data_IF_529662355250
#
_entry.id   IF_529662355250
#
_cell.length_a   1.000
_cell.length_b   1.000
_cell.length_c   1.000
_cell.angle_alpha   90.00
_cell.angle_beta   90.00
_cell.angle_gamma   90.00
#
_symmetry.space_group_name_H-M   'P 1'
#
loop_
_entity.id
_entity.type
_entity.pdbx_description
1 polymer ?
#
# COMPACT_ATOMS: atom_id res chain seq x y z
N UNK A 1 6.06 16.08 34.46
CA UNK A 1 4.58 15.08 33.77
C UNK A 1 3.69 15.11 34.71
N UNK A 2 2.35 15.51 34.36
CA UNK A 2 1.18 15.52 34.53
C UNK A 2 0.93 13.89 35.09
N UNK A 3 0.08 13.98 36.22
CA UNK A 3 -0.80 13.15 36.88
C UNK A 3 -1.14 12.20 35.94
N UNK A 4 -2.35 12.49 35.25
CA UNK A 4 -2.67 12.28 34.35
C UNK A 4 -2.24 11.46 33.20
N UNK A 5 -1.32 12.09 32.81
CA UNK A 5 -0.37 11.78 31.72
C UNK A 5 0.19 9.96 31.99
N UNK A 6 1.02 9.96 33.42
CA UNK A 6 1.45 9.02 34.25
C UNK A 6 0.20 7.59 34.12
N UNK A 7 -1.19 8.19 34.51
CA UNK A 7 -2.11 7.08 34.96
C UNK A 7 -2.38 6.67 33.14
N UNK A 8 -2.10 7.50 32.21
CA UNK A 8 -2.65 6.79 30.50
C UNK A 8 -1.02 5.71 30.22
N UNK A 9 0.09 6.10 30.72
CA UNK A 9 1.42 5.54 30.20
C UNK A 9 0.92 3.83 30.80
N UNK A 10 0.38 4.12 32.96
CA UNK A 10 0.37 2.90 33.21
C UNK A 10 -1.07 1.90 32.40
N UNK A 11 -1.98 2.35 31.95
CA UNK A 11 -3.13 1.97 31.19
C UNK A 11 -2.68 1.17 30.06
N UNK A 12 -1.19 1.70 29.67
CA UNK A 12 -0.97 1.07 28.56
C UNK A 12 0.21 -0.29 28.79
N UNK A 13 0.89 0.16 29.47
CA UNK A 13 1.79 -1.00 30.25
C UNK A 13 1.17 -2.27 30.86
N UNK A 14 -0.34 -2.44 31.21
CA UNK A 14 -0.78 -3.74 31.68
C UNK A 14 -1.98 -4.05 31.33
N UNK A 15 -1.67 -4.45 29.76
CA UNK A 15 -2.59 -5.77 29.57
C UNK A 15 -2.24 -6.52 28.95
N UNK A 16 -2.13 -7.64 29.37
CA UNK A 16 -2.04 -8.98 28.12
C UNK A 16 -3.08 -9.16 27.36
N UNK A 17 -2.83 -9.34 26.06
CA UNK A 17 -3.94 -9.52 25.21
C UNK A 17 -4.87 -8.19 24.90
N UNK A 18 -4.34 -7.25 23.97
CA UNK A 18 -4.63 -6.06 23.60
C UNK A 18 -6.39 -7.08 23.21
N UNK A 19 -7.46 -6.42 23.85
CA UNK A 19 -8.56 -6.90 23.33
C UNK A 19 -8.78 -6.15 21.81
N UNK A 20 -8.92 -6.98 20.52
CA UNK A 20 -9.40 -6.67 19.13
C UNK A 20 -10.30 -5.50 19.24
N UNK A 21 -10.00 -4.63 18.23
CA UNK A 21 -11.32 -3.85 18.44
C UNK A 21 -12.84 -4.18 17.23
N UNK A 22 -13.61 -3.71 17.52
CA UNK A 22 -15.11 -4.48 16.97
C UNK A 22 -14.70 -4.42 15.85
N UNK A 23 -14.13 -3.57 15.06
CA UNK A 23 -14.10 -3.52 13.32
C UNK A 23 -12.92 -4.88 12.92
N UNK A 24 -12.25 -5.17 13.89
CA UNK A 24 -10.84 -6.17 13.30
C UNK A 24 -11.65 -7.48 14.08
N UNK A 25 -12.69 -7.38 15.19
CA UNK A 25 -13.40 -8.77 15.24
C UNK A 25 -14.47 -9.13 13.73
N UNK A 26 -15.07 -7.79 13.62
CA UNK A 26 -16.06 -8.04 12.14
C UNK A 26 -15.58 -8.59 11.18
N UNK A 27 -14.50 -7.98 11.12
CA UNK A 27 -13.45 -7.98 10.05
C UNK A 27 -12.82 -9.89 9.49
N UNK A 28 -12.68 -10.18 10.86
CA UNK A 28 -12.56 -11.85 11.12
C UNK A 28 -13.63 -12.49 11.11
N UNK A 29 -14.11 -12.38 11.47
CA UNK A 29 -15.75 -12.80 11.83
C UNK A 29 -16.21 -12.94 9.89
N UNK A 30 -16.02 -12.37 9.42
CA UNK A 30 -16.92 -11.85 7.83
C UNK A 30 -15.57 -12.66 6.52
N UNK A 31 -14.37 -12.80 6.86
CA UNK A 31 -13.25 -13.25 6.68
C UNK A 31 -13.65 -15.00 6.81
N UNK A 32 -13.92 -15.66 7.72
CA UNK A 32 -14.15 -16.64 7.96
C UNK A 32 -15.35 -16.75 7.49
N UNK A 33 -16.55 -16.52 7.68
CA UNK A 33 -17.90 -16.71 6.89
C UNK A 33 -17.45 -16.86 5.31
N UNK A 34 -16.87 -15.75 4.67
CA UNK A 34 -16.53 -15.80 3.56
C UNK A 34 -15.83 -17.23 3.17
N UNK A 35 -14.80 -17.62 3.93
CA UNK A 35 -14.02 -18.82 3.33
C UNK A 35 -14.98 -20.00 3.75
N UNK A 36 -15.74 -19.99 4.73
CA UNK A 36 -16.45 -21.20 4.91
C UNK A 36 -17.66 -21.55 3.78
N UNK A 37 -17.80 -20.56 3.19
CA UNK A 37 -18.99 -20.49 2.07
C UNK A 37 -18.10 -20.98 0.70
N UNK A 38 -16.91 -21.17 0.51
CA UNK A 38 -16.17 -21.59 0.17
C UNK A 38 -15.53 -20.06 -1.21
N UNK A 39 -16.14 -18.73 -0.71
CA UNK A 39 -15.60 -18.09 -1.47
C UNK A 39 -14.23 -17.35 -1.35
N UNK A 40 -13.14 -17.05 -1.62
CA UNK A 40 -12.01 -16.81 -1.42
C UNK A 40 -12.34 -14.80 -1.04
N UNK A 41 -11.67 -14.60 0.25
CA UNK A 41 -12.64 -12.70 0.56
C UNK A 41 -11.86 -11.60 -0.48
N UNK A 42 -10.64 -11.98 -0.68
CA UNK A 42 -9.56 -11.20 -1.68
C UNK A 42 -9.87 -11.45 -3.29
N UNK A 43 -11.20 -12.32 -3.60
CA UNK A 43 -10.86 -12.51 -5.36
C UNK A 43 -12.72 -12.44 -5.12
N UNK A 44 -13.59 -11.74 -4.16
CA UNK A 44 -14.77 -10.78 -4.39
C UNK A 44 -14.10 -9.93 -5.05
N UNK A 45 -14.54 -9.01 -5.82
CA UNK A 45 -14.73 -7.31 -6.32
C UNK A 45 -14.32 -6.44 -5.34
N UNK A 46 -14.36 -6.95 -3.84
CA UNK A 46 -14.33 -5.90 -2.53
C UNK A 46 -12.54 -5.44 -2.39
N UNK A 47 -12.45 -5.62 -3.60
CA UNK A 47 -10.94 -5.05 -3.50
C UNK A 47 -10.45 -3.56 -4.65
N UNK A 48 -10.52 -2.78 -4.56
CA UNK A 48 -10.22 -1.19 -4.79
C UNK A 48 -10.55 -1.10 -6.31
N UNK A 49 -11.61 -0.79 -6.66
CA UNK A 49 -11.82 -0.01 -7.86
C UNK A 49 -11.12 1.25 -7.58
N UNK A 50 -10.83 1.91 -6.42
CA UNK A 50 -10.58 2.96 -6.17
C UNK A 50 -10.25 2.84 -4.41
N UNK A 51 -8.46 2.94 -4.15
CA UNK A 51 -7.81 2.94 -3.44
C UNK A 51 -8.07 3.87 -2.16
N UNK A 52 -8.48 3.65 -0.91
CA UNK A 52 -8.33 4.33 0.09
C UNK A 52 -7.54 5.46 0.09
N UNK A 53 -7.85 7.19 0.01
CA UNK A 53 -6.40 8.12 0.14
C UNK A 53 -7.08 9.10 1.58
N UNK A 54 -6.28 9.64 1.75
CA UNK A 54 -6.63 10.26 3.38
C UNK A 54 -6.86 11.53 2.40
N UNK A 55 -7.19 13.08 3.48
CA UNK A 55 -7.45 14.19 2.90
C UNK A 55 -6.83 14.95 1.78
N UNK A 56 -5.77 14.59 1.96
CA UNK A 56 -4.41 14.81 1.02
C UNK A 56 -4.18 14.51 -0.08
N UNK A 57 -4.86 13.14 -0.06
CA UNK A 57 -4.64 12.22 -1.73
C UNK A 57 -3.84 11.34 -1.64
N UNK A 58 -2.83 11.00 -0.10
CA UNK A 58 -1.67 10.00 -0.22
C UNK A 58 -2.37 8.35 0.41
N UNK A 59 -2.89 7.65 -0.08
CA UNK A 59 -2.77 6.02 0.17
C UNK A 59 -3.00 6.23 1.24
N UNK A 60 -3.81 5.23 1.77
CA UNK A 60 -3.80 4.22 2.65
C UNK A 60 -2.79 3.26 2.66
N UNK A 61 -2.40 2.71 4.04
CA UNK A 61 -1.01 2.11 4.17
C UNK A 61 -2.08 0.93 4.82
N UNK A 62 -1.42 -0.86 4.33
CA UNK A 62 -1.36 -1.93 5.48
C UNK A 62 -3.07 -2.11 5.60
N UNK A 63 -3.30 -1.93 7.37
CA UNK A 63 -4.56 -2.04 7.58
C UNK A 63 -5.63 -1.39 7.56
N UNK A 64 -5.18 -0.17 7.84
CA UNK A 64 -5.98 1.01 7.73
C UNK A 64 -6.30 1.06 5.82
N UNK A 65 -5.65 0.25 4.91
CA UNK A 65 -6.31 0.33 3.54
C UNK A 65 -7.37 -0.77 3.82
N UNK A 66 -7.20 -1.57 4.02
CA UNK A 66 -7.82 -2.96 3.95
C UNK A 66 -8.94 -2.86 5.19
N UNK A 67 -9.07 -1.90 6.20
CA UNK A 67 -10.44 -1.73 7.08
C UNK A 67 -11.44 -0.75 6.32
N UNK A 68 -10.30 0.42 5.24
CA UNK A 68 -11.01 1.29 4.81
C UNK A 68 -12.15 0.89 3.51
N UNK A 69 -11.01 0.08 2.89
CA UNK A 69 -11.73 -0.69 1.66
C UNK A 69 -12.92 -1.51 2.06
N UNK A 70 -13.04 -2.20 2.97
CA UNK A 70 -13.93 -3.20 3.44
C UNK A 70 -14.85 -2.59 4.30
N UNK A 71 -14.81 -1.26 4.73
CA UNK A 71 -16.13 -0.34 5.18
C UNK A 71 -16.55 0.34 3.71
N UNK A 72 -15.62 0.86 2.72
CA UNK A 72 -16.37 0.97 1.20
C UNK A 72 -17.22 0.38 0.58
N UNK A 73 -16.79 -0.57 0.84
CA UNK A 73 -17.44 -1.82 -0.52
C UNK A 73 -18.79 -2.07 0.53
N UNK A 74 -18.86 -2.61 1.88
CA UNK A 74 -20.14 -2.26 2.62
C UNK A 74 -20.84 -1.55 2.34
N UNK A 75 -20.57 -0.03 2.69
CA UNK A 75 -21.31 0.98 2.61
C UNK A 75 -21.92 1.46 1.33
N UNK A 76 -20.88 0.93 0.45
CA UNK A 76 -21.28 0.99 -1.21
C UNK A 76 -20.85 2.35 -1.68
N UNK A 77 -19.51 2.87 -0.88
CA UNK A 77 -18.90 4.25 -1.30
C UNK A 77 -17.97 3.87 -2.34
N UNK A 78 -18.20 4.93 -3.26
CA UNK A 78 -17.80 5.13 -4.40
C UNK A 78 -16.51 5.76 -4.63
N UNK A 79 -16.37 7.32 -3.55
CA UNK A 79 -15.46 7.97 -2.93
C UNK A 79 -14.66 7.19 -2.66
N UNK A 80 -13.46 7.80 -2.97
CA UNK A 80 -12.28 6.89 -1.92
C UNK A 80 -11.97 7.93 -0.81
N UNK A 81 -12.12 8.83 -0.92
CA UNK A 81 -11.30 10.23 0.05
C UNK A 81 -12.06 9.95 1.71
N UNK A 82 -10.98 9.51 2.49
CA UNK A 82 -11.24 9.94 4.14
C UNK A 82 -10.47 10.77 4.76
N UNK A 83 -11.40 11.40 5.72
CA UNK A 83 -10.56 12.43 6.22
C UNK A 83 -11.18 12.58 7.69
N UNK A 84 -10.81 13.00 8.63
CA UNK A 84 -11.20 13.60 10.11
C UNK A 84 -12.21 14.41 10.29
N UNK A 85 -12.97 14.66 10.58
CA UNK A 85 -13.73 15.69 11.40
C UNK A 85 -13.15 16.91 11.17
N UNK A 86 -11.98 17.02 12.36
CA UNK A 86 -11.53 18.52 12.26
C UNK A 86 -10.89 18.85 10.61
N UNK A 87 -10.32 17.43 9.64
CA UNK A 87 -10.03 17.93 8.36
C UNK A 87 -11.36 18.57 7.63
N UNK A 88 -12.73 18.09 7.79
CA UNK A 88 -13.34 18.67 6.91
C UNK A 88 -13.51 19.46 7.49
N UNK A 89 -14.33 20.09 8.80
CA UNK A 89 -14.38 21.25 9.59
C UNK A 89 -13.12 22.32 8.83
N UNK A 90 -11.80 22.38 9.03
CA UNK A 90 -10.92 23.00 8.47
C UNK A 90 -10.68 23.44 7.29
N UNK A 91 -11.69 22.57 6.16
CA UNK A 91 -11.60 22.78 4.98
C UNK A 91 -13.34 23.74 4.27
N UNK A 92 -14.03 24.10 5.23
CA UNK A 92 -15.31 24.04 5.27
C UNK A 92 -16.33 23.31 5.06
N UNK A 93 -16.09 22.05 4.69
CA UNK A 93 -16.61 20.83 4.88
C UNK A 93 -18.14 20.90 6.49
N UNK A 94 -18.88 20.00 6.35
CA UNK A 94 -19.75 19.50 7.33
C UNK A 94 -19.83 17.94 7.20
N UNK A 95 -19.72 17.16 8.33
CA UNK A 95 -20.15 16.13 8.23
C UNK A 95 -21.28 15.95 8.35
N UNK A 96 -21.82 15.10 7.41
CA UNK A 96 -23.73 14.74 7.89
C UNK A 96 -24.09 14.48 9.32
N UNK A 97 -25.60 15.35 9.53
CA UNK A 97 -26.02 15.03 10.88
C UNK A 97 -26.49 13.21 11.14
N UNK A 98 -25.65 12.48 11.99
CA UNK A 98 -25.92 11.37 12.58
C UNK A 98 -24.93 10.27 11.93
N UNK A 99 -24.13 10.41 10.48
CA UNK A 99 -23.28 9.71 10.34
C UNK A 99 -22.03 9.28 11.35
N UNK A 100 -21.73 7.94 10.71
CA UNK A 100 -20.49 7.29 11.87
C UNK A 100 -19.34 6.95 11.41
N UNK A 101 -18.30 7.52 11.94
CA UNK A 101 -16.78 7.74 11.40
C UNK A 101 -16.39 6.30 11.52
N UNK A 102 -15.38 5.70 10.95
CA UNK A 102 -14.49 4.54 10.53
C UNK A 102 -13.45 4.88 11.61
N UNK A 103 -13.31 3.43 12.50
CA UNK A 103 -12.14 4.36 13.22
C UNK A 103 -10.77 3.66 12.43
N UNK A 104 -9.36 4.02 12.59
CA UNK A 104 -8.67 3.45 12.32
C UNK A 104 -7.74 3.71 13.19
N UNK A 105 -5.93 3.01 12.79
CA UNK A 105 -5.16 2.66 13.77
C UNK A 105 -3.91 3.84 13.10
N UNK A 106 -3.29 4.75 14.12
CA UNK A 106 -1.58 5.30 13.61
C UNK A 106 -0.65 4.88 14.51
N UNK A 107 -0.01 4.22 13.93
CA UNK A 107 1.18 3.68 14.35
C UNK A 107 2.23 4.41 14.73
N UNK A 108 2.41 4.54 15.78
CA UNK A 108 3.85 5.69 16.08
C UNK A 108 5.17 5.03 17.09
N UNK A 109 6.10 5.17 17.03
CA UNK A 109 7.13 5.10 18.06
C UNK A 109 7.37 6.43 19.09
N UNK A 110 7.45 6.43 20.44
CA UNK A 110 7.48 6.79 21.08
C UNK A 110 8.82 7.05 21.99
N UNK A 111 10.02 7.74 21.86
CA UNK A 111 11.17 7.94 22.41
C UNK A 111 10.83 7.82 24.54
N UNK A 112 10.65 7.09 25.20
CA UNK A 112 10.50 7.43 26.86
C UNK A 112 11.26 8.49 26.75
N UNK A 113 12.83 8.53 26.96
CA UNK A 113 13.80 9.64 27.38
C UNK A 113 13.83 10.78 26.27
N UNK A 114 13.20 11.19 25.70
CA UNK A 114 12.98 12.23 24.73
C UNK A 114 11.52 12.83 24.92
N UNK A 115 10.51 12.30 25.23
CA UNK A 115 8.88 12.25 25.30
C UNK A 115 8.41 12.72 24.44
N UNK A 116 8.87 12.23 23.44
CA UNK A 116 8.27 12.79 21.90
C UNK A 116 8.28 11.68 20.76
N UNK A 117 7.54 11.93 19.97
CA UNK A 117 6.97 10.95 19.00
C UNK A 117 8.59 11.30 18.02
N UNK A 118 8.88 10.13 17.20
CA UNK A 118 10.00 10.09 16.77
C UNK A 118 9.51 9.19 15.49
N UNK A 119 10.24 9.76 13.81
CA UNK A 119 9.89 8.55 13.04
C UNK A 119 10.56 7.78 12.82
N UNK A 120 10.44 6.64 12.05
CA UNK A 120 11.41 5.45 11.75
C UNK A 120 12.96 5.94 11.15
N UNK A 121 13.17 6.81 10.33
CA UNK A 121 14.31 7.56 10.10
C UNK A 121 14.95 7.88 11.26
N UNK A 122 14.37 8.49 12.52
CA UNK A 122 14.57 8.71 13.32
C UNK A 122 15.11 7.81 14.59
N UNK A 123 14.20 6.59 14.49
CA UNK A 123 14.47 5.39 15.37
C UNK A 123 15.66 4.43 14.59
N UNK A 124 16.55 4.56 13.69
CA UNK A 124 17.13 4.00 12.69
C UNK A 124 18.44 4.43 13.14
N UNK A 125 18.41 5.77 13.45
CA UNK A 125 19.62 6.48 14.10
C UNK A 125 20.20 5.74 14.97
N UNK A 126 19.35 5.04 16.46
CA UNK A 126 19.49 4.38 17.14
C UNK A 126 20.11 3.12 17.12
N UNK A 127 20.98 2.86 18.32
CA UNK A 127 21.70 1.64 18.63
C UNK A 127 20.51 0.26 18.70
N UNK A 128 20.56 -0.72 18.03
CA UNK A 128 20.12 -1.70 18.26
C UNK A 128 19.54 -1.69 19.98
N UNK A 129 20.56 -1.26 21.15
CA UNK A 129 20.17 -1.66 22.25
C UNK A 129 19.43 -0.63 22.64
N UNK A 130 19.30 0.86 22.35
CA UNK A 130 19.25 1.98 22.77
C UNK A 130 17.25 2.22 21.92
N UNK A 131 17.15 1.14 20.62
CA UNK A 131 15.67 1.32 20.38
C UNK A 131 15.31 0.43 21.22
N UNK A 132 15.52 -0.55 21.52
CA UNK A 132 15.10 -1.81 22.54
C UNK A 132 14.46 -1.02 23.62
N UNK A 133 15.34 -0.27 24.59
CA UNK A 133 15.55 0.60 25.59
C UNK A 133 14.41 1.32 25.57
N UNK A 134 14.66 2.37 24.57
CA UNK A 134 14.52 3.48 24.02
C UNK A 134 12.66 3.72 24.02
N UNK A 135 12.28 3.09 22.85
CA UNK A 135 11.65 3.20 22.01
C UNK A 135 9.96 2.20 22.62
N UNK A 136 9.04 2.94 22.46
CA UNK A 136 7.99 2.09 22.38
C UNK A 136 6.86 2.41 21.60
N UNK A 137 6.36 1.40 20.95
CA UNK A 137 4.96 1.41 20.18
C UNK A 137 3.78 2.15 20.71
N UNK A 138 3.47 3.03 20.17
CA UNK A 138 2.04 3.87 20.18
C UNK A 138 1.76 3.65 19.17
N UNK A 139 0.08 3.21 19.53
CA UNK A 139 -1.60 2.99 19.09
C UNK A 139 -1.97 4.20 19.20
N UNK A 140 -2.65 5.15 18.28
CA UNK A 140 -3.50 5.58 18.52
C UNK A 140 -4.89 5.66 17.40
N UNK A 141 -5.71 5.84 17.77
CA UNK A 141 -7.13 5.93 17.14
C UNK A 141 -7.18 6.96 16.81
N UNK A 142 -7.69 7.05 15.43
CA UNK A 142 -8.80 8.07 14.58
C UNK A 142 -9.36 7.63 13.77
N UNK A 143 -10.96 8.52 14.52
CA UNK A 143 -12.32 8.21 13.55
C UNK A 143 -11.77 9.10 12.22
N UNK A 144 -12.31 8.50 11.28
CA UNK A 144 -12.04 9.58 9.64
C UNK A 144 -14.12 9.08 9.07
N UNK A 145 -14.27 9.62 8.05
CA UNK A 145 -15.10 10.05 7.55
C UNK A 145 -15.05 9.69 6.10
N UNK A 146 -15.81 8.80 5.35
CA UNK A 146 -15.61 8.93 3.95
C UNK A 146 -16.29 10.44 3.59
N UNK A 147 -16.41 10.55 2.12
CA UNK A 147 -16.31 11.90 1.32
C UNK A 147 -17.62 11.69 1.46
N UNK A 148 -18.79 10.76 1.02
CA UNK A 148 -19.97 10.68 0.87
C UNK A 148 -20.54 11.00 2.60
N UNK A 149 -20.19 10.87 3.02
CA UNK A 149 -20.41 11.11 4.29
C UNK A 149 -20.51 12.42 4.76
N UNK A 150 -19.68 13.77 3.92
CA UNK A 150 -19.51 15.08 4.14
C UNK A 150 -20.08 15.92 3.20
N UNK A 151 -20.96 17.03 3.47
CA UNK A 151 -21.10 17.91 2.89
C UNK A 151 -20.39 18.69 2.30
N UNK A 152 -20.08 19.26 1.18
CA UNK A 152 -19.59 20.61 0.55
C UNK A 152 -18.47 20.38 0.23
N UNK A 153 -18.25 19.00 -0.28
CA UNK A 153 -16.67 18.04 -0.63
C UNK A 153 -17.22 18.01 -2.24
N UNK A 154 -16.59 18.66 -3.66
CA UNK A 154 -16.51 18.44 -4.67
C UNK A 154 -16.35 17.09 -4.84
N UNK A 155 -17.33 16.57 -5.80
CA UNK A 155 -17.57 15.43 -6.47
C UNK A 155 -15.93 14.58 -6.97
N UNK A 156 -15.67 13.55 -6.91
CA UNK A 156 -13.98 12.87 -6.96
C UNK A 156 -14.55 12.11 -8.56
N UNK A 157 -13.96 12.66 -9.26
CA UNK A 157 -13.53 12.24 -10.54
C UNK A 157 -13.23 10.82 -10.36
N UNK A 158 -14.02 9.63 -10.55
CA UNK A 158 -13.63 8.21 -10.78
C UNK A 158 -13.68 8.06 -12.13
N UNK A 159 -11.77 7.92 -12.44
CA UNK A 159 -11.66 7.57 -14.39
C UNK A 159 -11.75 5.83 -14.12
N UNK A 160 -12.59 5.38 -14.80
CA UNK A 160 -12.32 4.00 -15.19
C UNK A 160 -11.56 3.43 -16.13
N UNK A 161 -10.47 2.71 -14.99
CA UNK A 161 -9.15 2.51 -15.44
C UNK A 161 -9.12 1.17 -16.11
N UNK A 162 -8.42 1.23 -17.04
CA UNK A 162 -8.39 -0.25 -18.56
C UNK A 162 -7.45 -1.54 -17.87
N UNK A 163 -7.79 -2.40 -18.20
CA UNK A 163 -6.80 -3.53 -17.60
C UNK A 163 -5.41 -3.44 -18.43
N UNK A 164 -4.33 -4.06 -17.72
CA UNK A 164 -3.03 -3.92 -17.89
C UNK A 164 -2.92 -4.59 -19.55
N UNK A 165 -2.08 -4.47 -20.64
CA UNK A 165 -1.83 -4.96 -21.66
C UNK A 165 -1.11 -6.22 -21.34
N UNK A 166 -1.10 -7.26 -21.98
CA UNK A 166 -0.68 -8.55 -22.11
C UNK A 166 0.86 -8.40 -21.98
N UNK A 167 1.49 -7.59 -23.13
CA UNK A 167 2.92 -6.65 -23.63
C UNK A 167 3.44 -6.66 -22.17
N UNK A 168 2.60 -5.54 -21.67
CA UNK A 168 3.31 -5.28 -20.33
C UNK A 168 3.81 -5.94 -19.39
N UNK A 169 2.78 -6.92 -19.06
CA UNK A 169 2.65 -8.27 -17.81
C UNK A 169 4.03 -9.18 -18.37
N UNK A 170 4.05 -9.15 -19.55
CA UNK A 170 4.94 -10.14 -19.94
C UNK A 170 6.47 -9.31 -19.55
N UNK A 171 6.84 -7.75 -19.70
CA UNK A 171 7.96 -7.46 -19.55
C UNK A 171 7.99 -6.80 -18.02
N UNK A 172 6.76 -6.63 -16.91
CA UNK A 172 7.08 -7.16 -15.55
C UNK A 172 7.16 -7.74 -15.21
N UNK A 173 6.95 -9.39 -15.62
CA UNK A 173 7.39 -10.62 -15.45
C UNK A 173 9.17 -10.68 -15.59
N UNK A 174 9.54 -10.21 -16.21
CA UNK A 174 10.83 -9.85 -17.06
C UNK A 174 11.56 -9.16 -15.75
N UNK A 175 11.10 -7.75 -15.59
CA UNK A 175 11.88 -7.02 -14.41
C UNK A 175 11.59 -7.55 -13.32
N UNK A 176 10.70 -8.19 -12.85
CA UNK A 176 10.79 -8.98 -11.75
C UNK A 176 11.13 -9.67 -10.84
N UNK A 177 11.59 -10.93 -11.79
CA UNK A 177 12.50 -11.92 -12.19
C UNK A 177 14.08 -11.54 -11.89
N UNK A 178 14.43 -10.17 -12.76
CA UNK A 178 15.67 -9.65 -12.87
C UNK A 178 15.76 -8.75 -11.34
N UNK A 179 15.18 -7.91 -11.05
CA UNK A 179 15.38 -7.17 -10.19
C UNK A 179 15.36 -7.51 -8.71
N UNK A 180 14.41 -8.89 -8.68
CA UNK A 180 14.38 -10.11 -7.47
C UNK A 180 15.65 -10.62 -7.14
N UNK A 181 16.89 -10.93 -8.38
CA UNK A 181 17.70 -11.99 -8.75
C UNK A 181 16.96 -13.11 -8.13
N UNK A 182 15.84 -14.00 -9.00
CA UNK A 182 15.11 -14.89 -9.01
C UNK A 182 15.70 -15.72 -9.87
N UNK A 183 15.85 -17.18 -10.00
CA UNK A 183 15.72 -17.91 -10.96
C UNK A 183 14.74 -17.90 -11.48
N UNK A 184 14.01 -18.49 -13.18
CA UNK A 184 12.38 -18.72 -13.58
C UNK A 184 13.19 -19.72 -14.47
N UNK A 185 12.07 -20.61 -14.56
CA UNK A 185 11.77 -21.66 -15.75
C UNK A 185 10.35 -22.35 -15.60
N UNK A 186 10.60 -22.24 -17.07
CA UNK A 186 9.21 -23.22 -17.45
C UNK A 186 9.08 -24.49 -18.32
N UNK A 187 7.95 -25.58 -17.83
CA UNK A 187 8.24 -26.81 -17.76
C UNK A 187 6.95 -27.16 -17.07
N UNK A 188 6.65 -28.63 -17.47
CA UNK A 188 6.15 -29.51 -16.50
C UNK A 188 4.73 -29.32 -16.13
N UNK A 189 3.78 -29.78 -15.20
CA UNK A 189 2.91 -29.81 -14.62
C UNK A 189 1.93 -28.50 -13.28
N UNK A 190 3.30 -28.34 -12.83
CA UNK A 190 3.02 -27.60 -11.15
C UNK A 190 3.41 -26.35 -11.46
N UNK A 191 3.10 -25.12 -10.71
CA UNK A 191 4.04 -24.13 -10.21
C UNK A 191 4.04 -24.18 -8.90
N UNK A 192 5.37 -23.24 -9.09
CA UNK A 192 5.99 -23.17 -7.09
C UNK A 192 7.31 -22.08 -7.27
N UNK A 193 7.27 -21.69 -6.00
CA UNK A 193 8.82 -21.35 -5.57
C UNK A 193 9.60 -22.44 -5.06
N UNK A 194 11.03 -22.55 -5.66
CA UNK A 194 11.89 -23.58 -4.51
C UNK A 194 12.52 -22.65 -3.61
N UNK A 195 12.60 -23.01 -2.54
CA UNK A 195 13.69 -21.46 -1.60
C UNK A 195 15.08 -22.90 -1.53
N UNK A 196 15.23 -23.52 -1.82
CA UNK A 196 16.37 -24.13 -1.82
C UNK A 196 17.22 -23.39 -3.13
N UNK A 197 16.83 -23.94 -4.09
CA UNK A 197 17.19 -23.66 -5.63
C UNK A 197 17.11 -22.03 -5.98
N UNK A 198 16.43 -21.40 -4.84
CA UNK A 198 16.24 -19.69 -5.44
C UNK A 198 15.42 -19.55 -6.96
N UNK A 199 14.15 -20.24 -7.17
CA UNK A 199 13.80 -20.01 -8.32
C UNK A 199 12.22 -20.30 -8.53
N UNK A 200 11.55 -19.50 -9.80
CA UNK A 200 10.10 -20.08 -9.66
C UNK A 200 9.92 -20.99 -10.57
N UNK A 201 8.95 -21.74 -10.98
CA UNK A 201 8.53 -22.93 -11.79
C UNK A 201 7.42 -22.24 -11.89
N UNK A 202 6.92 -22.38 -13.50
CA UNK A 202 5.36 -22.11 -14.07
C UNK A 202 5.30 -23.19 -14.85
N UNK A 203 4.46 -23.88 -15.24
CA UNK A 203 4.16 -24.45 -16.64
C UNK A 203 3.78 -23.59 -17.26
N UNK A 204 4.55 -24.01 -19.01
CA UNK A 204 4.41 -23.34 -20.21
C UNK A 204 3.39 -22.49 -20.08
N UNK A 205 2.95 -21.21 -20.72
CA UNK A 205 1.87 -20.03 -20.87
C UNK A 205 0.62 -20.68 -21.40
N UNK A 206 0.46 -21.40 -22.55
CA UNK A 206 -0.66 -22.12 -23.21
C UNK A 206 -1.21 -23.03 -22.79
N UNK A 207 -1.02 -23.74 -21.12
CA UNK A 207 -1.35 -24.49 -20.98
C UNK A 207 -2.17 -23.76 -19.54
N UNK A 208 -2.33 -22.31 -19.79
CA UNK A 208 -3.35 -21.86 -18.87
C UNK A 208 -4.17 -21.30 -19.61
N UNK A 209 -5.10 -20.60 -18.92
CA UNK A 209 -6.97 -19.90 -19.65
C UNK A 209 -6.46 -18.86 -20.00
N UNK A 210 -5.43 -18.13 -19.77
CA UNK A 210 -5.28 -16.84 -20.15
C UNK A 210 -3.64 -16.03 -19.81
N UNK A 211 -3.31 -15.50 -20.57
CA UNK A 211 -1.99 -14.61 -20.14
C UNK A 211 -2.04 -14.15 -18.54
N UNK A 212 -2.89 -13.69 -18.14
CA UNK A 212 -3.87 -12.88 -16.68
C UNK A 212 -3.64 -13.99 -15.70
N UNK A 213 -4.01 -15.15 -15.97
CA UNK A 213 -4.22 -16.27 -15.51
C UNK A 213 -2.56 -16.94 -14.96
N UNK A 214 -2.08 -17.05 -15.99
CA UNK A 214 -0.44 -17.07 -15.75
C UNK A 214 0.13 -16.45 -15.20
N UNK A 215 0.22 -15.14 -15.36
CA UNK A 215 0.58 -14.17 -14.67
C UNK A 215 0.12 -13.63 -13.36
N UNK A 216 -1.29 -13.85 -12.63
CA UNK A 216 -1.44 -14.18 -11.36
C UNK A 216 -1.01 -15.41 -10.31
N UNK A 217 -0.60 -16.38 -11.28
CA UNK A 217 0.31 -17.25 -10.90
C UNK A 217 1.59 -17.17 -10.43
N UNK A 218 1.91 -16.42 -11.13
CA UNK A 218 3.59 -15.90 -11.05
C UNK A 218 3.88 -15.23 -10.00
N UNK A 219 2.66 -14.52 -9.36
CA UNK A 219 2.49 -13.60 -8.80
C UNK A 219 2.46 -14.03 -7.78
N UNK A 220 1.65 -15.36 -7.24
CA UNK A 220 1.87 -16.25 -6.06
C UNK A 220 2.92 -16.61 -5.68
N UNK A 221 3.58 -17.18 -6.72
CA UNK A 221 4.74 -17.59 -6.74
C UNK A 221 6.02 -16.75 -6.27
N UNK A 222 6.16 -15.37 -6.97
CA UNK A 222 6.64 -14.09 -6.71
C UNK A 222 6.57 -13.92 -5.37
N UNK A 223 5.41 -14.10 -4.51
CA UNK A 223 5.37 -13.41 -3.62
C UNK A 223 5.87 -14.76 -2.60
N UNK A 224 6.11 -16.02 -2.49
CA UNK A 224 6.86 -16.61 -2.04
C UNK A 224 8.13 -16.32 -2.16
N UNK A 225 8.47 -15.82 -3.31
CA UNK A 225 10.16 -15.92 -3.74
C UNK A 225 10.54 -14.83 -2.69
N UNK A 226 9.82 -13.62 -2.31
CA UNK A 226 10.38 -12.56 -1.48
C UNK A 226 10.77 -13.14 -0.36
N UNK A 227 10.51 -14.37 0.46
CA UNK A 227 10.91 -14.80 1.85
C UNK A 227 12.46 -15.36 1.61
N UNK A 228 12.89 -15.48 0.71
CA UNK A 228 14.52 -16.01 0.97
C UNK A 228 15.18 -14.81 1.36
N UNK A 229 16.11 -15.62 2.23
CA UNK A 229 17.30 -14.41 3.06
C UNK A 229 17.62 -13.35 2.67
N UNK A 230 17.85 -13.26 0.77
CA UNK A 230 18.59 -12.09 -0.03
C UNK A 230 17.49 -11.18 0.21
N UNK A 231 16.21 -11.65 0.51
CA UNK A 231 14.57 -10.52 -0.03
C UNK A 231 14.28 -9.93 1.30
N UNK A 232 13.40 -10.18 1.74
CA UNK A 232 12.02 -10.29 2.76
C UNK A 232 12.84 -11.18 4.02
N UNK A 233 13.70 -12.19 3.90
CA UNK A 233 14.06 -12.99 4.71
C UNK A 233 13.26 -13.43 5.86
N UNK A 234 11.96 -14.34 5.71
CA UNK A 234 11.00 -14.82 6.02
C UNK A 234 10.90 -16.36 6.43
N UNK A 235 10.81 -16.27 7.67
CA UNK A 235 10.36 -17.91 7.79
C UNK A 235 9.98 -18.97 7.02
N UNK A 236 10.46 -19.28 5.66
CA UNK A 236 9.32 -20.24 5.20
C UNK A 236 9.42 -21.50 5.46
N UNK A 237 8.38 -22.42 5.65
CA UNK A 237 7.81 -23.85 5.77
C UNK A 237 8.09 -24.61 5.04
N UNK A 238 8.26 -25.77 4.27
CA UNK A 238 8.04 -26.40 2.98
C UNK A 238 7.61 -27.92 3.78
N UNK A 239 6.98 -28.12 5.02
CA UNK A 239 6.29 -28.92 5.34
C UNK A 239 4.62 -28.70 5.07
N UNK A 240 4.10 -29.12 3.85
CA UNK A 240 2.83 -29.09 3.41
C UNK A 240 1.52 -29.28 4.87
N UNK A 241 0.87 -28.95 4.85
CA UNK A 241 -0.28 -28.69 6.02
C UNK A 241 0.09 -28.32 7.57
N UNK A 242 1.28 -27.82 7.56
CA UNK A 242 1.93 -27.19 9.05
C UNK A 242 1.40 -25.66 9.14
N UNK A 243 1.05 -25.75 10.83
CA UNK A 243 0.41 -24.27 10.56
C UNK A 243 1.29 -22.91 10.22
N UNK A 244 2.42 -23.27 10.01
CA UNK A 244 3.95 -22.33 9.51
C UNK A 244 3.51 -22.33 7.95
N UNK A 245 3.42 -22.66 7.09
CA UNK A 245 2.83 -23.16 5.72
C UNK A 245 1.54 -22.77 5.74
N UNK A 246 0.67 -22.83 6.40
CA UNK A 246 -0.61 -22.39 5.97
C UNK A 246 -0.48 -20.83 6.23
N UNK A 247 0.30 -20.34 7.05
CA UNK A 247 0.55 -18.77 7.22
C UNK A 247 1.43 -18.21 6.50
N UNK A 248 2.26 -18.68 5.11
CA UNK A 248 3.10 -18.52 4.32
C UNK A 248 1.73 -18.32 2.83
N UNK A 249 0.95 -19.67 2.85
CA UNK A 249 0.13 -19.08 2.00
C UNK A 249 -0.78 -18.18 2.66
N UNK A 250 -1.49 -17.94 3.59
CA UNK A 250 -2.30 -16.95 3.74
C UNK A 250 -1.98 -15.75 3.12
N UNK A 251 0.09 -15.25 3.90
CA UNK A 251 0.23 -14.32 3.22
C UNK A 251 0.58 -13.70 1.56
N UNK A 252 0.92 -15.13 0.87
CA UNK A 252 1.47 -15.17 -0.76
C UNK A 252 -0.16 -14.63 -1.19
N UNK A 253 -0.59 -15.33 -1.16
CA UNK A 253 -2.47 -15.56 -1.14
C UNK A 253 -2.81 -13.70 -1.38
N UNK A 254 -2.78 -12.96 -0.05
CA UNK A 254 -3.48 -11.76 -0.04
C UNK A 254 -2.54 -11.04 -0.36
N UNK A 255 -1.18 -10.62 -0.74
CA UNK A 255 -0.11 -10.50 -1.74
C UNK A 255 -0.30 -10.56 -2.95
N UNK A 256 -0.35 -11.37 -3.46
CA UNK A 256 -0.87 -11.98 -4.92
C UNK A 256 -2.14 -10.91 -5.39
N UNK A 257 -3.05 -11.09 -4.79
CA UNK A 257 -4.42 -9.92 -4.40
C UNK A 257 -4.24 -8.57 -4.59
N UNK A 258 -3.46 -8.34 -3.68
CA UNK A 258 -3.06 -6.91 -3.87
C UNK A 258 -2.60 -6.66 -5.10
N UNK A 259 -1.06 -7.16 -5.69
CA UNK A 259 -0.40 -6.90 -6.77
C UNK A 259 -1.39 -6.72 -8.10
N UNK A 260 -2.03 -7.65 -8.07
CA UNK A 260 -2.86 -8.03 -9.09
C UNK A 260 -3.91 -6.49 -9.23
N UNK A 261 -4.34 -6.60 -8.33
CA UNK A 261 -5.08 -5.49 -7.87
C UNK A 261 -4.44 -3.88 -8.40
N UNK A 262 -2.73 -3.85 -8.13
CA UNK A 262 -2.25 -2.60 -8.09
C UNK A 262 -1.59 -2.39 -9.65
N UNK A 263 -2.00 -3.64 -10.25
CA UNK A 263 -1.30 -3.57 -11.78
C UNK A 263 -2.37 -3.81 -12.66
N UNK A 264 -3.94 -3.59 -12.23
CA UNK A 264 -5.06 -4.11 -12.77
C UNK A 264 -4.99 -5.54 -13.59
N UNK A 265 -4.19 -6.04 -13.00
CA UNK A 265 -5.26 -7.44 -13.57
C UNK A 265 -6.20 -8.25 -13.09
N UNK A 266 -7.05 -8.10 -13.98
CA UNK A 266 -8.38 -8.54 -13.09
C UNK A 266 -8.63 -9.87 -14.06
N UNK A 267 -8.27 -10.76 -13.11
CA UNK A 267 -9.11 -12.35 -13.85
C UNK A 267 -9.92 -12.98 -13.14
N UNK A 268 -10.97 -12.67 -13.33
CA UNK A 268 -12.00 -13.94 -12.31
C UNK A 268 -11.97 -15.32 -12.48
N UNK A 269 -11.48 -16.03 -10.83
CA UNK A 269 -11.91 -16.89 -10.39
C UNK A 269 -10.38 -18.09 -11.05
N UNK A 270 -8.59 -17.34 -9.90
CA UNK A 270 -8.36 -18.32 -9.81
C UNK A 270 -8.49 -19.22 -8.74
N UNK A 271 -8.94 -20.53 -9.24
CA UNK A 271 -9.22 -21.92 -8.70
C UNK A 271 -8.38 -22.33 -7.94
N UNK A 272 -7.27 -22.08 -7.48
CA UNK A 272 -5.97 -22.81 -6.92
C UNK A 272 -5.98 -22.69 -5.20
N UNK A 273 -7.01 -21.83 -4.79
CA UNK A 273 -6.56 -21.35 -3.08
C UNK A 273 -7.42 -22.65 -2.30
N UNK A 274 -8.45 -23.51 -2.76
CA UNK A 274 -9.15 -24.16 -1.59
C UNK A 274 -8.11 -25.06 -1.44
N UNK A 275 -7.17 -25.75 -1.55
CA UNK A 275 -6.35 -26.42 -0.88
C UNK A 275 -6.53 -25.87 0.59
N UNK A 276 -5.87 -25.04 0.61
CA UNK A 276 -5.47 -24.03 1.81
C UNK A 276 -6.67 -23.23 3.04
N UNK A 277 -8.04 -23.57 2.74
CA UNK A 277 -9.09 -23.13 3.21
C UNK A 277 -9.08 -23.20 4.38
N UNK A 278 -9.41 -24.45 4.51
CA UNK A 278 -9.62 -25.06 5.50
C UNK A 278 -8.09 -25.07 7.35
N UNK A 279 -6.85 -24.95 6.45
CA UNK A 279 -6.02 -24.34 7.40
C UNK A 279 -6.26 -23.25 7.55
N UNK A 280 -6.45 -22.58 7.24
CA UNK A 280 -6.98 -20.60 7.39
C UNK A 280 -8.09 -20.34 8.28
N UNK A 281 -9.07 -21.09 8.19
CA UNK A 281 -10.50 -21.51 8.38
C UNK A 281 -9.79 -21.48 10.61
N UNK A 282 -9.10 -22.48 10.31
CA UNK A 282 -8.21 -23.00 11.62
C UNK A 282 -7.61 -21.87 12.44
N UNK A 283 -6.59 -21.49 11.81
CA UNK A 283 -5.71 -20.71 12.22
C UNK A 283 -6.06 -19.61 12.58
N UNK A 284 -6.90 -18.99 11.85
CA UNK A 284 -7.76 -17.72 12.09
C UNK A 284 -8.84 -17.75 13.46
N UNK A 285 -9.72 -18.76 13.41
CA UNK A 285 -10.41 -19.14 14.94
C UNK A 285 -9.56 -19.21 15.94
N UNK A 286 -8.52 -19.59 15.56
CA UNK A 286 -7.83 -19.68 16.71
C UNK A 286 -6.74 -18.93 17.41
N UNK A 287 -6.17 -17.82 16.38
CA UNK A 287 -5.47 -16.88 16.25
C UNK A 287 -5.87 -15.52 15.81
N UNK A 288 -7.05 -15.10 15.72
CA UNK A 288 -7.55 -13.94 14.92
C UNK A 288 -6.67 -12.90 14.40
N UNK A 289 -5.52 -12.75 15.37
CA UNK A 289 -4.46 -11.42 15.06
C UNK A 289 -3.78 -11.98 13.75
N UNK A 290 -3.82 -13.04 13.67
CA UNK A 290 -3.05 -13.63 12.30
C UNK A 290 -2.84 -13.18 11.29
N UNK A 291 -4.57 -12.85 10.79
CA UNK A 291 -4.99 -12.35 9.61
C UNK A 291 -4.61 -10.74 9.48
N UNK A 292 -4.39 -10.48 10.95
CA UNK A 292 -3.30 -8.78 10.61
C UNK A 292 -1.76 -8.57 10.05
N UNK A 293 -1.61 -9.64 10.71
CA UNK A 293 -0.11 -10.38 10.31
C UNK A 293 0.06 -10.27 9.15
N UNK A 294 -0.61 -11.41 8.33
CA UNK A 294 -0.47 -11.37 7.11
C UNK A 294 -0.90 -10.22 6.41
N UNK A 295 -1.88 -9.73 6.60
CA UNK A 295 -2.20 -8.37 5.78
C UNK A 295 -0.46 -7.41 5.48
N UNK A 296 -0.18 -7.44 6.66
CA UNK A 296 0.88 -6.64 7.26
C UNK A 296 2.24 -6.75 6.40
N UNK A 297 2.43 -8.26 6.31
CA UNK A 297 3.23 -9.11 5.42
C UNK A 297 3.08 -8.91 4.21
N UNK A 298 2.05 -9.11 3.53
CA UNK A 298 1.14 -8.90 2.15
C UNK A 298 1.63 -7.57 1.49
N UNK A 299 1.52 -6.48 2.06
CA UNK A 299 1.42 -5.33 1.47
C UNK A 299 3.02 -5.15 1.79
N UNK A 300 4.02 -5.45 2.27
CA UNK A 300 5.64 -5.70 2.18
C UNK A 300 5.87 -6.18 1.05
N UNK A 301 5.68 -7.37 1.14
CA UNK A 301 5.45 -8.60 -0.10
C UNK A 301 5.20 -7.52 -1.86
N UNK A 302 3.84 -6.89 -1.54
CA UNK A 302 3.26 -6.69 -2.49
C UNK A 302 4.01 -5.20 -2.84
N UNK A 303 4.45 -4.23 -2.30
CA UNK A 303 5.41 -3.43 -2.42
C UNK A 303 6.96 -3.53 -3.14
N UNK A 304 7.48 -4.58 -2.12
CA UNK A 304 8.85 -5.21 -3.14
C UNK A 304 8.79 -5.70 -4.11
N UNK A 305 7.32 -6.15 -4.74
CA UNK A 305 7.86 -6.78 -6.12
C UNK A 305 6.82 -5.92 -6.93
N UNK A 306 6.36 -5.24 -6.85
CA UNK A 306 5.90 -4.08 -7.81
C UNK A 306 6.62 -2.73 -7.62
N UNK A 307 7.77 -2.52 -6.89
CA UNK A 307 8.83 -1.87 -6.84
C UNK A 307 9.71 -2.59 -7.95
N UNK A 308 10.10 -4.01 -7.93
CA UNK A 308 10.82 -4.46 -8.70
C UNK A 308 10.39 -4.89 -10.15
N UNK A 309 9.23 -4.77 -10.54
CA UNK A 309 8.29 -5.09 -12.07
C UNK A 309 8.29 -3.68 -12.60
N UNK A 310 8.55 -2.40 -11.36
CA UNK A 310 8.48 -1.46 -12.11
C UNK A 310 7.56 -0.94 -12.59
N UNK A 311 6.35 -1.39 -12.33
CA UNK A 311 4.78 -0.93 -12.40
C UNK A 311 4.80 0.60 -12.42
N UNK A 312 4.49 0.94 -13.65
CA UNK A 312 3.96 2.69 -13.27
C UNK A 312 2.96 2.36 -12.51
N UNK A 313 2.63 2.72 -10.95
CA UNK A 313 2.04 2.42 -10.11
C UNK A 313 1.56 4.36 -10.38
N UNK A 314 0.47 4.59 -10.75
CA UNK A 314 -0.28 5.39 -11.53
C UNK A 314 -0.63 6.18 -9.96
N UNK A 315 0.14 7.61 -9.72
CA UNK A 315 -0.10 8.17 -8.70
C UNK A 315 -1.36 9.09 -9.26
N UNK A 316 -2.08 9.32 -8.33
CA UNK A 316 -3.68 10.25 -8.52
C UNK A 316 -3.45 11.42 -9.44
N UNK A 317 -4.73 10.87 -10.46
CA UNK A 317 -4.95 11.85 -11.52
C UNK A 317 -5.02 14.07 -11.03
N UNK A 318 -3.77 13.91 -10.81
CA UNK A 318 -3.24 15.42 -11.91
C UNK A 318 -2.75 15.12 -13.07
N UNK A 319 -3.30 15.52 -13.92
CA UNK A 319 -2.43 15.65 -15.24
C UNK A 319 -1.15 15.92 -15.17
N UNK A 320 -0.31 15.20 -15.81
CA UNK A 320 1.03 16.33 -15.59
C UNK A 320 1.16 17.65 -15.82
N UNK A 321 0.60 18.56 -16.53
CA UNK A 321 0.06 19.67 -16.47
C UNK A 321 -0.28 20.15 -15.39
N UNK A 322 -1.90 19.07 -14.68
CA UNK A 322 -2.28 20.07 -13.12
C UNK A 322 -1.27 19.95 -12.38
N UNK A 323 -0.52 18.82 -12.33
CA UNK A 323 0.54 18.70 -11.22
C UNK A 323 1.48 19.57 -11.24
N UNK A 324 2.12 20.31 -12.51
CA UNK A 324 3.06 21.13 -12.47
C UNK A 324 2.62 22.91 -12.43
N UNK A 325 0.95 22.89 -12.72
CA UNK A 325 0.33 23.93 -12.33
C UNK A 325 0.14 24.45 -11.14
N UNK A 326 -0.47 23.23 -10.21
CA UNK A 326 0.14 23.35 -8.60
C UNK A 326 1.03 23.64 -8.12
N UNK A 327 2.03 22.79 -8.36
CA UNK A 327 3.35 22.99 -7.82
C UNK A 327 4.20 24.57 -8.33
N UNK A 328 3.89 24.86 -9.56
CA UNK A 328 4.32 26.62 -9.93
C UNK A 328 3.74 27.13 -8.93
N UNK A 329 1.96 27.66 -8.69
CA UNK A 329 1.28 27.66 -7.86
C UNK A 329 1.59 27.87 -6.19
N UNK A 330 2.04 26.80 -6.08
CA UNK A 330 2.65 26.39 -4.62
C UNK A 330 3.85 27.17 -4.17
N UNK A 331 4.43 26.97 -5.39
CA UNK A 331 6.19 27.77 -5.17
C UNK A 331 5.69 29.41 -5.28
N UNK A 332 5.32 30.02 -6.05
CA UNK A 332 5.08 31.19 -6.55
C UNK A 332 4.11 31.62 -5.27
N UNK A 333 3.31 31.48 -4.48
CA UNK A 333 2.42 31.74 -2.88
C UNK A 333 3.68 31.15 -1.89
N UNK A 334 4.32 30.63 -1.97
CA UNK A 334 5.34 29.92 -0.88
C UNK A 334 4.57 29.07 -0.14
N UNK A 335 4.00 28.31 -0.54
CA UNK A 335 2.84 27.56 0.37
C UNK A 335 3.63 26.29 0.76
N UNK A 336 3.41 25.56 1.72
CA UNK A 336 4.36 24.05 1.82
C UNK A 336 4.49 23.21 1.35
N UNK A 337 5.54 22.72 0.45
CA UNK A 337 5.02 21.54 -0.53
C UNK A 337 6.25 20.16 0.52
N UNK A 338 5.44 19.36 0.35
CA UNK A 338 6.19 17.99 1.07
C UNK A 338 7.60 17.68 0.24
N UNK A 339 8.38 16.72 1.06
CA UNK A 339 10.21 16.96 0.34
C UNK A 339 9.71 15.64 -0.87
N UNK A 340 8.80 14.92 -0.94
CA UNK A 340 8.35 13.93 -2.24
C UNK A 340 8.12 14.34 -3.30
N UNK A 341 6.55 15.61 -3.32
CA UNK A 341 6.06 16.26 -4.19
C UNK A 341 7.48 17.34 -4.56
N UNK A 342 8.25 17.56 -4.70
CA UNK A 342 8.94 18.18 -4.32
C UNK A 342 10.45 17.76 -5.68
N UNK A 343 10.88 16.68 -4.57
CA UNK A 343 11.42 15.21 -5.52
C UNK A 343 10.98 14.67 -7.03
N UNK A 344 9.47 14.56 -7.21
CA UNK A 344 8.61 14.30 -8.11
C UNK A 344 8.56 15.71 -9.13
N UNK A 345 8.53 16.81 -9.18
CA UNK A 345 8.63 17.48 -9.56
C UNK A 345 9.65 18.47 -9.99
N UNK A 346 11.29 18.14 -9.49
CA UNK A 346 12.10 18.13 -9.67
C UNK A 346 12.58 17.21 -10.85
N UNK A 347 12.32 15.86 -10.57
CA UNK A 347 12.33 14.81 -11.78
C UNK A 347 11.54 15.23 -12.81
N UNK A 348 10.39 15.33 -12.83
CA UNK A 348 9.68 16.43 -13.90
C UNK A 348 9.59 17.17 -14.78
N UNK A 349 9.90 18.24 -14.17
CA UNK A 349 11.32 19.32 -14.70
C UNK A 349 12.32 19.36 -15.73
N UNK A 350 13.35 18.14 -15.04
CA UNK A 350 14.23 17.58 -15.61
C UNK A 350 14.01 16.68 -16.92
N UNK A 351 12.69 15.98 -16.90
CA UNK A 351 12.57 15.38 -18.24
C UNK A 351 11.63 16.84 -18.92
N UNK A 352 11.10 17.59 -19.07
CA UNK A 352 10.56 18.69 -19.24
C UNK A 352 11.72 19.55 -20.52
N UNK A 353 12.78 19.52 -19.23
CA UNK A 353 13.90 20.78 -20.18
C UNK A 353 15.00 19.52 -20.88
N UNK A 354 14.60 18.36 -20.56
CA UNK A 354 15.90 17.80 -21.66
C UNK A 354 14.91 17.50 -22.90
N UNK A 355 13.76 17.49 -22.92
CA UNK A 355 12.74 17.50 -24.14
C UNK A 355 12.99 18.99 -24.94
N UNK A 356 13.05 20.25 -24.10
CA UNK A 356 13.13 21.20 -24.69
C UNK A 356 14.52 21.74 -24.34
N UNK A 357 15.84 21.56 -25.14
CA UNK A 357 17.24 21.26 -24.90
C UNK A 357 17.49 22.48 -23.94
N UNK A 358 18.56 22.31 -22.86
CA UNK A 358 18.33 23.20 -21.77
C UNK A 358 20.03 24.40 -22.35
N UNK A 359 20.33 24.48 -23.85
CA UNK A 359 20.81 25.15 -24.51
C UNK A 359 20.37 26.11 -24.79
N UNK A 360 19.10 25.99 -25.18
CA UNK A 360 17.85 26.89 -25.62
C UNK A 360 17.02 28.05 -24.63
N UNK A 361 17.25 27.66 -23.07
CA UNK A 361 16.70 28.28 -22.13
C UNK A 361 18.08 28.76 -21.35
N UNK A 362 19.30 28.26 -21.93
CA UNK A 362 20.62 29.12 -21.52
C UNK A 362 20.67 30.54 -22.08
N UNK A 363 20.60 30.18 -23.17
CA UNK A 363 20.69 31.30 -23.87
C UNK A 363 19.68 32.26 -24.59
N UNK A 364 18.22 32.15 -24.05
CA UNK A 364 16.64 32.62 -23.65
C UNK A 364 17.34 33.53 -22.41
N UNK A 365 17.63 32.48 -21.55
CA UNK A 365 18.04 33.33 -19.87
C UNK A 365 19.09 34.36 -20.06
N UNK A 366 19.93 34.49 -20.66
CA UNK A 366 21.19 35.32 -20.72
C UNK A 366 20.56 36.66 -21.97
N UNK A 367 19.78 36.39 -22.66
CA UNK A 367 19.14 37.34 -23.61
C UNK A 367 18.67 38.25 -22.99
N UNK A 368 17.60 37.60 -22.02
CA UNK A 368 16.67 38.48 -21.06
C UNK A 368 17.85 39.15 -20.06
N UNK A 369 18.63 38.57 -19.28
CA UNK A 369 19.32 38.96 -18.28
C UNK A 369 20.27 40.50 -19.33
N UNK A 370 20.20 40.24 -20.22
CA UNK A 370 21.17 41.38 -20.84
C UNK A 370 20.49 42.41 -21.35
N UNK A 371 19.25 42.36 -21.56
CA UNK A 371 18.02 42.90 -22.38
C UNK A 371 17.59 44.13 -20.81
N UNK A 372 17.51 43.40 -19.26
CA UNK A 372 17.41 43.65 -18.42
C UNK A 372 18.98 44.79 -17.62
N UNK A 373 19.68 44.46 -17.96
CA UNK A 373 20.92 45.40 -17.95
C UNK A 373 21.55 46.43 -18.49
N UNK A 374 20.95 46.06 -20.04
CA UNK A 374 20.59 47.55 -20.90
C UNK A 374 19.75 48.55 -20.39
N UNK A 375 18.17 47.75 -19.81
CA UNK A 375 17.35 48.64 -19.60
C UNK A 375 17.83 49.82 -17.58
N UNK A 376 18.94 48.89 -17.16
CA UNK A 376 19.74 49.72 -16.07
C UNK A 376 20.58 50.18 -16.50
N UNK A 377 21.14 50.81 -17.53
CA UNK A 377 22.15 51.47 -17.51
C UNK A 377 21.76 52.91 -18.76
N UNK A 378 20.49 52.98 -19.40
CA UNK A 378 20.10 53.64 -19.91
C UNK A 378 19.30 54.42 -18.71
#
# INVERSE_FOLDING_TARGET
>A
MTSRMRKRMKKISQTGGQRMNKLREKIVEDFINALSEDVIPWERDWYMTVTPVNSNGNVYHGLNRYMLSFVQEEMKYKDNRWMTFKQASDKGYRVKKGEKGTKIEFWSLYDKERKCKITGEQAALLTSTEAKERLVPLVQEYTVFNAEQIEGIPPQKITDREQISVKELAKARDRIVSGMDVGFREGGDKAFYSPTEDYIMLPEAHKFKSDYSYMATFLHEAAHATGNEKRLNRKLSTVYGSPEYAKEELRAEISAAFMAQSIRLNEKGIQNHKAYIQGWISLLKNKPEELFAAIRDAEKISDYVIEKGQFKCMEYTESKEEFIEKMDSAFAENKPVSKTERAVYSQVMKERYSEKSLKTIAEETKKAIKDKEYEREM
#
